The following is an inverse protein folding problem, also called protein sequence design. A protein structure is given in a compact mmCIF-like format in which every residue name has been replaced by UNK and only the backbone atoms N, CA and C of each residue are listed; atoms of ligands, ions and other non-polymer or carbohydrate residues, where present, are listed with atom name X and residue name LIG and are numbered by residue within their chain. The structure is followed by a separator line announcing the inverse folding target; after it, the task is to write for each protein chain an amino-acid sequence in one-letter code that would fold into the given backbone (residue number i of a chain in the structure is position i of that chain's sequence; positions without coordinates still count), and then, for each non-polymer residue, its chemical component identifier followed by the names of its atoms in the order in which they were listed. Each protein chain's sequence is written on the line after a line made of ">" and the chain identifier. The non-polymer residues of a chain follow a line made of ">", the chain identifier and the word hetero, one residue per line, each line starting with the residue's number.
data_IF_115221549242
#
_entry.id   IF_115221549242
#
_cell.length_a   1.000
_cell.length_b   1.000
_cell.length_c   1.000
_cell.angle_alpha   90.00
_cell.angle_beta   90.00
_cell.angle_gamma   90.00
#
_symmetry.space_group_name_H-M   'P 1'
#
loop_
_entity.id
_entity.type
_entity.pdbx_description
1 polymer ?
#
# COMPACT_ATOMS: atom_id res chain seq x y z
N UNK A 1 -7.56 8.22 -24.01
CA UNK A 1 -7.79 7.85 -22.22
C UNK A 1 -6.37 6.33 -21.94
N UNK A 2 -5.84 6.52 -20.83
CA UNK A 2 -4.52 5.57 -20.48
C UNK A 2 -5.43 4.60 -19.58
N UNK A 3 -4.67 3.32 -19.47
CA UNK A 3 -5.50 2.27 -19.07
C UNK A 3 -4.34 2.14 -17.54
N UNK A 4 -5.12 2.13 -16.26
CA UNK A 4 -4.10 2.03 -15.09
C UNK A 4 -5.18 0.64 -14.41
N UNK A 5 -4.17 0.15 -13.54
CA UNK A 5 -4.40 -0.41 -12.38
C UNK A 5 -3.94 -0.10 -11.02
N UNK A 6 -4.64 -0.73 -10.11
CA UNK A 6 -4.52 -0.13 -8.39
C UNK A 6 -3.63 -0.85 -7.84
N UNK A 7 -4.09 -2.67 -8.05
CA UNK A 7 -2.91 -3.69 -7.68
C UNK A 7 -3.06 -4.68 -8.33
N UNK A 8 -1.90 -5.86 -8.50
CA UNK A 8 -2.41 -7.03 -9.38
C UNK A 8 -2.26 -8.04 -8.34
N UNK A 9 -2.86 -9.20 -8.54
CA UNK A 9 -2.77 -10.54 -7.67
C UNK A 9 -1.43 -11.14 -7.53
N UNK A 10 -0.56 -11.54 -6.10
CA UNK A 10 0.51 -11.99 -6.23
C UNK A 10 0.71 -13.44 -6.14
N UNK A 11 -0.39 -14.07 -5.78
CA UNK A 11 -0.42 -15.42 -5.48
C UNK A 11 0.23 -16.50 -6.79
N UNK A 12 0.32 -15.95 -8.06
CA UNK A 12 0.74 -16.58 -9.07
C UNK A 12 -0.32 -17.58 -9.94
N UNK A 13 -0.60 -17.55 -11.05
CA UNK A 13 -1.76 -18.17 -11.74
C UNK A 13 -2.17 -19.70 -11.16
N UNK A 14 -1.03 -20.48 -10.66
CA UNK A 14 -0.96 -21.61 -10.09
C UNK A 14 -1.13 -21.84 -8.51
N UNK A 15 -1.30 -20.78 -8.10
CA UNK A 15 -0.69 -20.42 -6.24
C UNK A 15 0.59 -20.84 -6.42
N UNK A 16 1.52 -20.74 -7.08
CA UNK A 16 3.07 -20.87 -6.66
C UNK A 16 4.03 -20.56 -5.68
N UNK A 17 3.44 -19.02 -5.44
CA UNK A 17 3.54 -18.55 -3.77
C UNK A 17 3.08 -19.05 -2.88
N UNK A 18 1.94 -19.59 -2.75
CA UNK A 18 1.17 -20.65 -1.68
C UNK A 18 2.09 -21.71 -1.12
N UNK A 19 2.90 -22.44 -2.26
CA UNK A 19 3.40 -24.10 -2.49
C UNK A 19 4.84 -23.65 -1.62
N UNK A 20 5.54 -22.55 -2.50
CA UNK A 20 6.74 -21.80 -1.82
C UNK A 20 6.82 -21.95 -0.59
N UNK A 21 5.94 -20.72 0.00
CA UNK A 21 5.89 -20.57 1.42
C UNK A 21 6.03 -21.84 2.03
N UNK A 22 4.68 -22.79 1.88
CA UNK A 22 4.58 -24.14 2.53
C UNK A 22 6.02 -24.79 2.79
N UNK A 23 6.79 -24.84 1.21
CA UNK A 23 7.79 -25.31 1.57
C UNK A 23 8.83 -24.87 2.23
N UNK A 24 9.01 -23.46 2.46
CA UNK A 24 10.24 -22.83 3.14
C UNK A 24 9.88 -22.91 4.15
N UNK A 25 8.53 -23.32 4.99
CA UNK A 25 8.32 -23.45 6.75
C UNK A 25 8.05 -24.78 6.87
N UNK A 26 8.55 -25.84 5.94
CA UNK A 26 8.84 -27.16 6.60
C UNK A 26 10.55 -27.27 6.37
N UNK A 27 11.39 -26.18 5.91
CA UNK A 27 12.79 -25.95 6.05
C UNK A 27 13.48 -26.79 4.20
N UNK A 28 12.08 -26.57 3.64
CA UNK A 28 12.88 -27.41 2.25
C UNK A 28 13.34 -26.64 1.23
N UNK A 29 12.57 -25.11 1.35
CA UNK A 29 13.35 -24.28 0.57
C UNK A 29 13.94 -23.31 1.58
N UNK A 30 15.30 -22.92 0.73
CA UNK A 30 16.07 -21.93 1.50
C UNK A 30 15.37 -20.46 0.64
N UNK A 31 15.42 -19.49 1.82
CA UNK A 31 15.75 -17.99 1.42
C UNK A 31 15.61 -17.85 0.15
N UNK A 32 16.94 -17.99 -0.51
CA UNK A 32 17.35 -17.67 -1.73
C UNK A 32 15.94 -18.48 -2.87
N UNK A 33 15.79 -19.63 -2.47
CA UNK A 33 14.71 -20.27 -3.65
C UNK A 33 13.42 -20.04 -3.71
N UNK A 34 13.31 -19.14 -2.25
CA UNK A 34 11.66 -18.59 -1.98
C UNK A 34 11.72 -17.15 -3.08
N UNK A 35 12.75 -16.58 -2.54
CA UNK A 35 13.06 -15.10 -3.26
C UNK A 35 12.95 -15.50 -4.50
N UNK A 36 13.45 -16.50 -5.03
CA UNK A 36 13.71 -16.97 -6.28
C UNK A 36 11.87 -17.01 -7.02
N UNK A 37 11.25 -17.89 -6.36
CA UNK A 37 10.06 -17.78 -7.11
C UNK A 37 9.08 -16.40 -7.22
N UNK A 38 9.38 -15.60 -5.78
CA UNK A 38 8.97 -14.47 -5.72
C UNK A 38 9.23 -13.61 -6.87
N UNK A 39 10.48 -13.34 -7.45
CA UNK A 39 10.54 -12.71 -8.63
C UNK A 39 10.49 -13.30 -10.02
N UNK A 40 9.70 -14.33 -10.03
CA UNK A 40 9.82 -14.78 -11.47
C UNK A 40 7.89 -14.94 -11.49
N UNK A 41 7.21 -14.67 -10.13
CA UNK A 41 5.73 -13.89 -10.53
C UNK A 41 5.93 -12.71 -10.28
N UNK A 42 6.92 -11.70 -9.60
CA UNK A 42 7.09 -10.56 -10.38
C UNK A 42 7.25 -9.99 -11.75
N UNK A 43 7.85 -10.80 -12.54
CA UNK A 43 8.22 -10.55 -13.67
C UNK A 43 7.13 -11.41 -14.49
N UNK A 44 6.94 -12.26 -14.35
CA UNK A 44 5.40 -12.72 -15.28
C UNK A 44 3.90 -12.12 -15.27
N UNK A 45 4.10 -11.23 -13.82
CA UNK A 45 2.92 -9.95 -13.68
C UNK A 45 3.48 -9.06 -14.60
N UNK A 46 4.22 -8.58 -14.19
CA UNK A 46 4.69 -6.89 -15.07
C UNK A 46 4.50 -7.69 -16.55
N UNK A 47 4.91 -8.14 -17.10
CA UNK A 47 4.93 -8.52 -18.55
C UNK A 47 3.47 -8.91 -18.53
N UNK A 48 2.30 -9.71 -18.02
CA UNK A 48 1.50 -9.64 -18.34
C UNK A 48 0.18 -8.12 -17.90
N UNK A 49 0.68 -7.58 -17.52
CA UNK A 49 0.50 -6.13 -17.18
C UNK A 49 0.58 -5.34 -18.93
N UNK A 50 1.80 -5.25 -19.13
CA UNK A 50 2.29 -4.84 -20.15
C UNK A 50 1.54 -5.52 -21.50
N UNK A 51 1.34 -6.96 -21.53
CA UNK A 51 1.00 -7.21 -22.61
C UNK A 51 -0.56 -7.24 -22.85
N UNK A 52 -1.44 -6.59 -21.86
CA UNK A 52 -2.99 -6.03 -22.02
C UNK A 52 -2.85 -4.57 -21.73
N UNK A 53 -1.69 -4.16 -22.04
CA UNK A 53 -1.76 -2.81 -22.67
C UNK A 53 -1.95 -1.86 -21.29
N UNK A 54 -1.60 -2.19 -19.89
CA UNK A 54 -1.59 -1.19 -19.01
C UNK A 54 -0.32 0.12 -19.33
N UNK A 55 -0.81 1.10 -19.35
CA UNK A 55 0.18 2.18 -19.34
C UNK A 55 1.15 2.33 -18.48
N UNK A 56 0.34 2.49 -17.55
CA UNK A 56 1.30 2.26 -16.38
C UNK A 56 0.96 1.05 -15.16
N UNK A 57 2.17 0.10 -15.67
CA UNK A 57 2.31 -1.12 -14.56
C UNK A 57 2.82 -0.51 -13.12
N UNK A 58 2.40 -1.43 -12.14
CA UNK A 58 2.98 -1.38 -10.95
C UNK A 58 3.68 -2.36 -10.25
N UNK A 59 4.31 -1.95 -8.75
CA UNK A 59 5.20 -2.44 -8.36
C UNK A 59 4.73 -2.12 -6.65
N UNK A 60 5.56 -3.50 -6.15
CA UNK A 60 5.33 -2.82 -4.61
C UNK A 60 3.88 -3.70 -4.18
N UNK A 61 3.35 -4.30 -5.09
CA UNK A 61 1.62 -4.57 -4.54
C UNK A 61 1.96 -6.06 -4.25
N UNK A 62 3.26 -6.84 -4.97
CA UNK A 62 3.85 -8.27 -3.85
C UNK A 62 4.09 -8.43 -2.76
N UNK A 63 3.72 -9.34 -1.74
CA UNK A 63 3.90 -9.25 -0.68
C UNK A 63 4.65 -10.73 -0.22
N UNK A 64 5.36 -11.15 0.65
CA UNK A 64 5.15 -12.81 1.17
C UNK A 64 3.93 -13.21 2.10
N UNK A 65 3.36 -12.12 2.51
CA UNK A 65 2.00 -12.33 3.44
C UNK A 65 1.10 -10.94 3.56
N UNK A 66 1.48 -10.08 3.74
CA UNK A 66 0.22 -9.16 4.03
C UNK A 66 1.27 -7.78 3.71
N UNK A 67 0.46 -6.24 3.16
CA UNK A 67 1.01 -5.59 2.76
C UNK A 67 1.30 -4.16 3.67
N UNK A 68 0.29 -4.45 4.98
CA UNK A 68 0.66 -3.62 6.08
C UNK A 68 1.11 -4.13 6.92
N UNK A 69 1.95 -5.02 7.07
CA UNK A 69 2.64 -5.64 7.67
C UNK A 69 3.75 -5.55 6.79
N UNK A 70 4.46 -5.61 5.72
CA UNK A 70 5.15 -5.18 4.51
C UNK A 70 5.88 -2.98 4.53
N UNK A 71 4.74 -2.43 5.24
CA UNK A 71 4.73 -1.17 5.57
C UNK A 71 5.22 -1.04 7.24
N UNK A 72 4.75 -2.29 8.07
CA UNK A 72 5.17 -1.86 9.38
C UNK A 72 6.36 -2.32 9.18
N UNK A 73 6.58 -3.44 8.54
CA UNK A 73 8.24 -3.38 8.33
C UNK A 73 9.34 -2.26 7.78
N UNK A 74 8.89 -1.50 6.92
CA UNK A 74 9.67 -1.19 6.21
C UNK A 74 9.85 0.63 7.14
N UNK A 75 8.67 0.70 7.89
CA UNK A 75 8.79 2.01 9.23
C UNK A 75 9.37 1.75 9.99
N UNK A 76 10.30 -0.01 10.42
CA UNK A 76 10.62 -0.13 11.79
C UNK A 76 9.39 -0.33 13.46
N UNK A 77 8.66 -0.33 12.74
CA UNK A 77 7.02 -0.55 13.63
C UNK A 77 7.06 -2.02 13.91
N UNK A 78 7.81 -2.46 14.36
CA UNK A 78 8.29 -3.95 15.01
C UNK A 78 8.00 -3.91 16.81
N UNK A 79 7.53 -4.28 17.01
CA UNK A 79 7.33 -4.47 18.55
C UNK A 79 8.63 -5.16 18.86
N UNK A 80 9.59 -5.03 20.26
CA UNK A 80 10.74 -5.09 20.86
C UNK A 80 10.55 -7.03 21.36
N UNK A 81 9.45 -7.76 21.65
CA UNK A 81 9.42 -9.20 21.65
C UNK A 81 10.00 -9.57 20.35
N UNK A 82 9.53 -8.93 19.19
CA UNK A 82 10.44 -9.72 18.03
C UNK A 82 11.74 -9.37 17.51
N UNK A 83 12.09 -7.77 17.68
CA UNK A 83 13.21 -7.50 17.34
C UNK A 83 14.58 -8.40 18.42
N UNK A 84 14.17 -8.91 19.55
CA UNK A 84 15.04 -9.80 20.53
C UNK A 84 15.20 -11.27 19.69
N UNK A 85 14.08 -11.11 18.70
CA UNK A 85 14.47 -12.96 18.27
C UNK A 85 15.65 -13.04 17.26
N UNK A 86 16.33 -11.66 16.89
CA UNK A 86 17.35 -11.64 15.83
C UNK A 86 17.67 -12.19 14.69
N UNK A 87 15.75 -12.28 14.40
CA UNK A 87 15.84 -12.93 12.64
C UNK A 87 16.05 -11.79 11.59
N UNK A 88 16.49 -12.54 10.70
CA UNK A 88 16.39 -11.50 9.42
C UNK A 88 15.09 -11.12 9.11
N UNK A 89 15.26 -10.20 8.24
CA UNK A 89 14.01 -9.46 7.90
C UNK A 89 12.48 -10.04 7.25
N UNK A 90 12.72 -11.36 6.37
CA UNK A 90 12.01 -12.41 6.65
C UNK A 90 11.28 -13.21 7.42
N UNK A 91 11.90 -13.82 8.16
CA UNK A 91 11.38 -14.16 9.36
C UNK A 91 11.26 -13.37 10.51
N UNK A 92 11.72 -12.41 10.60
CA UNK A 92 11.06 -11.29 10.87
C UNK A 92 9.47 -11.04 10.83
N UNK A 93 9.34 -11.08 9.73
CA UNK A 93 7.92 -10.84 8.69
C UNK A 93 7.25 -11.89 9.03
N UNK A 94 7.84 -13.31 9.11
CA UNK A 94 6.95 -14.44 9.30
C UNK A 94 6.62 -14.68 10.59
N UNK A 95 7.51 -14.48 11.55
CA UNK A 95 7.28 -14.26 12.74
C UNK A 95 6.34 -13.36 13.29
N UNK A 96 5.64 -12.50 13.11
CA UNK A 96 4.71 -11.48 12.67
C UNK A 96 3.87 -12.07 12.41
N UNK A 97 3.74 -13.02 11.57
CA UNK A 97 2.27 -12.97 10.77
C UNK A 97 1.66 -14.15 11.55
N UNK A 98 2.63 -15.00 11.77
CA UNK A 98 2.65 -16.59 12.38
C UNK A 98 2.83 -17.00 13.98
N UNK A 99 3.62 -15.98 14.35
CA UNK A 99 4.12 -16.41 15.67
C UNK A 99 5.15 -17.18 15.49
N UNK A 100 6.56 -16.92 16.47
CA UNK A 100 7.35 -17.76 16.22
C UNK A 100 7.77 -18.66 17.74
N UNK A 101 8.02 -20.04 17.37
CA UNK A 101 8.43 -21.02 18.90
C UNK A 101 9.69 -21.49 18.36
N UNK A 102 10.88 -21.56 19.73
CA UNK A 102 12.13 -22.33 19.55
C UNK A 102 11.99 -22.44 21.27
N UNK A 103 13.17 -22.78 21.75
CA UNK A 103 13.50 -23.30 22.98
C UNK A 103 13.24 -22.39 24.03
N UNK A 104 13.38 -21.29 23.76
CA UNK A 104 13.67 -20.25 24.46
C UNK A 104 12.89 -18.92 24.30
N UNK A 105 12.05 -18.62 22.92
CA UNK A 105 11.28 -17.91 22.55
C UNK A 105 9.71 -18.34 22.42
N UNK A 106 8.52 -17.77 22.93
CA UNK A 106 6.97 -18.04 22.47
C UNK A 106 7.09 -16.50 21.83
N UNK A 107 6.65 -16.26 21.26
CA UNK A 107 5.69 -14.83 20.43
C UNK A 107 4.48 -15.28 19.72
N UNK A 108 3.12 -14.72 19.91
CA UNK A 108 2.36 -14.85 19.38
C UNK A 108 2.60 -14.21 17.97
N UNK A 109 1.59 -14.57 17.25
CA UNK A 109 1.28 -13.47 16.07
C UNK A 109 0.48 -12.32 16.37
N UNK A 110 0.84 -11.82 15.30
CA UNK A 110 -0.03 -10.71 15.31
C UNK A 110 -1.55 -10.69 15.39
N UNK A 111 -2.85 -9.67 15.73
CA UNK A 111 -3.83 -10.11 15.24
C UNK A 111 -4.44 -9.69 14.13
N UNK A 112 -5.25 -10.31 13.13
CA UNK A 112 -5.59 -10.00 12.26
C UNK A 112 -7.44 -9.35 11.94
N UNK A 113 -7.61 -8.48 11.31
CA UNK A 113 -8.64 -7.56 10.96
C UNK A 113 -8.94 -8.34 9.43
N UNK A 114 -10.54 -7.75 8.83
CA UNK A 114 -10.78 -7.57 7.26
C UNK A 114 -10.23 -6.28 7.17
N UNK A 115 -9.74 -6.24 5.99
CA UNK A 115 -9.34 -5.00 5.18
C UNK A 115 -10.68 -4.91 4.15
N UNK A 116 -11.22 -3.30 5.58
CA UNK A 116 -12.24 -2.75 4.88
C UNK A 116 -13.69 -3.85 4.43
N UNK A 117 -14.57 -3.89 3.52
CA UNK A 117 -15.56 -4.28 3.16
C UNK A 117 -15.13 -5.80 2.54
N UNK A 118 -14.04 -6.64 2.56
CA UNK A 118 -13.30 -7.24 1.98
C UNK A 118 -13.29 -9.28 2.61
N UNK A 119 -12.77 -10.09 2.02
CA UNK A 119 -12.72 -11.36 2.57
C UNK A 119 -11.12 -11.19 2.43
N UNK A 120 -10.57 -10.22 2.27
CA UNK A 120 -8.96 -10.46 2.52
C UNK A 120 -9.19 -9.81 4.09
N UNK A 121 -7.60 -10.25 5.02
CA UNK A 121 -7.45 -9.95 6.50
C UNK A 121 -5.84 -9.16 6.47
N UNK A 122 -6.09 -8.21 6.95
CA UNK A 122 -4.81 -7.56 7.16
C UNK A 122 -3.92 -7.68 8.63
N UNK A 123 -2.63 -7.67 8.74
CA UNK A 123 -2.03 -7.95 10.28
C UNK A 123 -1.94 -6.41 10.88
N UNK A 124 -2.66 -5.76 12.10
CA UNK A 124 -3.05 -4.77 12.42
C UNK A 124 -1.61 -4.18 12.67
N UNK A 125 -1.12 -2.75 12.44
CA UNK A 125 -0.33 -2.30 12.75
C UNK A 125 -0.29 -2.07 14.30
N UNK A 126 0.90 -2.35 14.84
CA UNK A 126 0.88 -2.05 16.38
C UNK A 126 2.22 -1.44 16.74
N UNK A 127 1.43 -0.13 17.71
CA UNK A 127 2.33 1.27 17.98
C UNK A 127 1.91 0.88 19.26
N UNK A 128 3.33 1.15 20.10
CA UNK A 128 3.62 1.34 21.15
C UNK A 128 4.12 2.41 21.72
N UNK A 129 4.59 3.26 23.03
CA UNK A 129 5.35 4.60 23.62
C UNK A 129 6.79 4.65 23.08
N UNK A 130 7.30 3.20 23.18
CA UNK A 130 8.50 2.96 22.98
C UNK A 130 9.16 2.66 21.03
N UNK A 131 7.78 3.05 20.85
CA UNK A 131 8.19 2.56 19.10
C UNK A 131 9.11 3.51 18.22
N UNK A 132 10.04 3.04 17.83
CA UNK A 132 11.11 4.05 17.10
C UNK A 132 10.96 3.50 15.80
N UNK A 133 10.24 4.40 15.21
CA UNK A 133 10.30 4.69 13.43
C UNK A 133 11.32 5.06 12.81
N UNK A 134 11.70 3.97 11.48
CA UNK A 134 13.18 4.38 11.06
C UNK A 134 12.40 3.40 9.43
N UNK A 135 12.56 4.24 8.58
CA UNK A 135 12.28 4.45 7.03
C UNK A 135 14.07 3.43 6.38
N UNK A 136 12.97 2.11 6.53
CA UNK A 136 13.81 0.94 5.36
C UNK A 136 12.79 0.79 4.26
N UNK A 137 12.82 1.60 2.98
CA UNK A 137 11.89 1.03 2.07
C UNK A 137 12.42 0.37 1.00
N UNK A 138 13.61 -0.64 1.19
CA UNK A 138 14.48 -1.11 0.33
C UNK A 138 13.90 -2.23 -0.64
N UNK A 139 12.57 -2.85 0.02
CA UNK A 139 11.42 -3.62 -0.92
C UNK A 139 10.96 -3.04 -1.63
N UNK A 140 10.52 -1.75 -1.01
CA UNK A 140 9.99 -1.10 -2.75
C UNK A 140 10.50 -0.86 -4.15
N UNK A 141 11.77 -0.16 -3.36
CA UNK A 141 12.94 0.90 -4.48
C UNK A 141 13.65 -0.65 -5.01
N UNK A 142 13.96 -1.83 -4.22
CA UNK A 142 14.36 -2.80 -5.19
C UNK A 142 13.40 -3.83 -5.89
N UNK A 143 12.25 -3.60 -6.13
CA UNK A 143 11.01 -3.98 -6.42
C UNK A 143 10.96 -3.46 -7.59
N UNK A 144 11.06 -2.07 -7.49
CA UNK A 144 11.20 -1.09 -9.02
C UNK A 144 12.92 -1.19 -9.19
N UNK A 145 13.50 -1.24 -8.69
CA UNK A 145 15.15 -1.36 -9.82
C UNK A 145 15.00 -2.83 -10.79
N UNK A 146 13.95 -3.24 -9.97
CA UNK A 146 14.08 -4.96 -10.70
C UNK A 146 13.14 -4.72 -11.83
N UNK A 147 12.49 -4.20 -11.95
CA UNK A 147 10.97 -4.27 -13.28
C UNK A 147 11.91 -3.30 -13.94
N UNK A 148 12.15 -2.23 -13.46
CA UNK A 148 13.59 -1.47 -14.87
C UNK A 148 14.19 -1.98 -15.22
N UNK A 149 15.00 -3.05 -14.36
CA UNK A 149 15.67 -3.51 -15.08
C UNK A 149 15.50 -4.69 -16.07
N UNK A 150 14.12 -4.77 -16.08
CA UNK A 150 13.67 -6.06 -16.67
C UNK A 150 12.96 -5.50 -18.26
N UNK A 151 12.96 -3.89 -17.88
CA UNK A 151 12.45 -2.94 -19.04
C UNK A 151 10.83 -2.44 -18.82
N UNK A 152 10.96 -2.74 -17.53
CA UNK A 152 9.15 -2.15 -17.06
C UNK A 152 9.22 -1.17 -16.06
N UNK A 153 9.02 0.20 -16.84
CA UNK A 153 8.90 1.83 -15.79
C UNK A 153 7.99 1.27 -15.35
N UNK A 154 7.89 0.77 -13.58
CA UNK A 154 6.45 0.90 -12.74
C UNK A 154 6.24 2.00 -12.49
N UNK A 155 4.92 1.79 -11.61
CA UNK A 155 4.43 3.12 -10.82
C UNK A 155 4.41 2.31 -9.18
N UNK A 156 5.47 2.43 -8.89
CA UNK A 156 5.56 2.06 -7.14
C UNK A 156 3.82 1.92 -6.59
N UNK A 157 3.23 1.50 -5.50
CA UNK A 157 2.60 1.50 -4.84
C UNK A 157 2.59 1.52 -3.16
N UNK A 158 2.37 1.55 -2.26
CA UNK A 158 2.34 1.79 -0.97
C UNK A 158 1.08 2.69 -0.34
N UNK A 159 0.85 1.63 0.74
CA UNK A 159 -0.41 1.71 1.68
C UNK A 159 -0.02 3.37 2.26
N UNK A 160 -1.24 4.39 1.98
CA UNK A 160 -0.67 5.44 2.77
C UNK A 160 -0.11 5.62 4.18
N UNK A 161 0.65 7.12 4.73
CA UNK A 161 0.65 7.21 6.28
C UNK A 161 -0.67 7.44 7.15
N UNK A 162 -1.51 8.17 6.78
CA UNK A 162 -2.88 8.06 6.75
C UNK A 162 -3.84 7.02 7.72
N UNK A 163 -4.17 6.08 6.65
CA UNK A 163 -4.36 4.69 6.57
C UNK A 163 -3.50 3.83 7.47
N UNK A 164 -2.39 3.76 7.76
CA UNK A 164 -1.26 2.75 8.62
C UNK A 164 -1.67 3.55 9.92
N UNK A 165 -2.15 4.81 10.39
CA UNK A 165 -2.32 5.48 11.74
C UNK A 165 -3.50 5.60 12.09
N UNK A 166 -4.71 4.82 10.82
CA UNK A 166 -5.88 5.24 11.35
C UNK A 166 -6.03 3.59 11.33
N UNK A 167 -5.43 2.78 11.02
CA UNK A 167 -5.95 0.97 11.12
C UNK A 167 -4.70 0.70 12.40
N UNK A 168 -4.20 1.39 12.55
CA UNK A 168 -3.11 0.56 13.84
C UNK A 168 -3.36 0.28 15.28
N UNK A 169 -3.17 -0.53 15.91
CA UNK A 169 -3.71 -0.54 17.31
C UNK A 169 -2.80 -0.36 18.43
N UNK A 170 -3.10 0.60 18.58
CA UNK A 170 -2.34 1.76 20.10
C UNK A 170 -2.32 0.87 21.39
N UNK A 171 -0.88 0.86 21.89
CA UNK A 171 -0.98 0.10 22.90
C UNK A 171 -0.03 1.04 24.01
N UNK A 172 0.38 0.70 25.37
CA UNK A 172 0.64 1.39 26.26
C UNK A 172 0.65 2.92 26.54
N UNK A 173 -0.52 3.21 26.42
CA UNK A 173 -0.41 4.88 26.33
C UNK A 173 0.02 5.22 25.35
N UNK A 174 0.42 4.92 23.94
CA UNK A 174 0.43 5.70 22.48
C UNK A 174 -1.04 5.93 21.85
N UNK A 175 -0.38 7.21 20.86
CA UNK A 175 -1.56 7.84 20.22
C UNK A 175 -1.07 7.79 18.95
N UNK A 176 -1.75 8.49 17.91
CA UNK A 176 -1.00 8.41 16.33
C UNK A 176 -0.36 9.78 16.54
N UNK A 177 -0.16 11.23 17.36
CA UNK A 177 0.73 11.67 17.66
C UNK A 177 2.22 10.95 18.18
N UNK A 178 2.14 10.14 18.76
CA UNK A 178 3.33 9.21 19.47
C UNK A 178 4.26 8.82 17.89
N UNK A 179 3.75 8.92 16.59
CA UNK A 179 4.54 8.73 15.93
C UNK A 179 4.45 9.42 14.59
N UNK A 180 3.76 10.08 14.51
CA UNK A 180 3.12 10.92 13.55
C UNK A 180 4.23 11.40 12.81
N UNK A 181 5.36 12.15 13.34
CA UNK A 181 6.35 13.20 12.85
C UNK A 181 7.15 12.08 12.22
N UNK A 182 7.70 11.25 12.92
CA UNK A 182 8.81 10.13 12.99
C UNK A 182 8.22 9.54 10.73
N UNK A 183 6.60 8.85 11.36
CA UNK A 183 6.14 8.33 10.00
C UNK A 183 5.90 9.27 8.68
N UNK A 184 5.84 10.62 8.92
CA UNK A 184 5.76 11.70 8.09
C UNK A 184 7.64 11.76 7.85
N UNK A 185 8.47 12.04 8.48
CA UNK A 185 9.86 11.71 7.73
C UNK A 185 10.47 10.80 7.30
N UNK A 186 9.67 9.52 7.60
CA UNK A 186 10.40 8.69 6.83
C UNK A 186 9.56 8.50 5.22
N UNK A 187 8.44 9.00 5.45
CA UNK A 187 7.74 9.08 3.48
C UNK A 187 8.40 10.24 2.96
N UNK A 188 8.72 10.81 3.73
CA UNK A 188 9.79 12.18 3.11
C UNK A 188 11.25 11.50 2.76
N UNK A 189 11.30 10.53 3.52
CA UNK A 189 12.68 9.98 2.99
C UNK A 189 12.65 8.66 1.52
N UNK A 190 11.44 7.99 1.38
CA UNK A 190 11.24 7.81 0.54
C UNK A 190 11.01 8.25 -0.86
N UNK A 191 10.19 9.44 -0.75
CA UNK A 191 9.82 10.39 -1.81
C UNK A 191 11.17 11.20 -2.37
N UNK A 192 12.32 11.19 -1.53
CA UNK A 192 13.81 11.33 -1.87
C UNK A 192 14.15 10.45 -2.39
N UNK A 193 14.30 8.98 -2.00
CA UNK A 193 14.78 8.02 -2.72
C UNK A 193 14.18 7.70 -4.09
N UNK A 194 12.98 7.64 -3.71
CA UNK A 194 12.28 7.66 -5.46
C UNK A 194 12.55 8.85 -6.77
N UNK A 195 12.50 10.10 -5.69
CA UNK A 195 13.33 10.63 -6.65
C UNK A 195 14.68 10.40 -7.19
N UNK A 196 15.83 10.05 -6.97
CA UNK A 196 16.82 9.84 -6.78
C UNK A 196 17.39 8.84 -7.66
N UNK A 197 15.97 7.67 -8.12
CA UNK A 197 15.97 7.03 -9.11
C UNK A 197 15.47 6.70 -9.83
N UNK A 198 14.93 8.28 -10.39
CA UNK A 198 14.16 9.17 -11.34
C UNK A 198 12.68 8.19 -11.59
N UNK A 199 12.22 7.82 -10.93
CA UNK A 199 10.64 7.48 -10.39
C UNK A 199 9.97 8.78 -10.75
N UNK A 200 9.07 8.36 -11.95
CA UNK A 200 7.86 9.47 -12.65
C UNK A 200 6.85 9.48 -11.58
N UNK A 201 5.90 8.15 -10.97
CA UNK A 201 4.49 8.36 -10.43
C UNK A 201 4.81 7.33 -9.02
N UNK A 202 4.78 7.92 -7.57
CA UNK A 202 4.10 7.24 -6.67
C UNK A 202 2.74 7.08 -6.41
N UNK A 203 2.22 5.73 -6.16
CA UNK A 203 0.77 5.41 -5.82
C UNK A 203 0.52 5.27 -4.57
N UNK A 204 -0.37 6.06 -3.72
CA UNK A 204 -0.54 6.38 -2.43
C UNK A 204 -1.81 6.24 -2.03
N UNK A 205 -2.03 4.65 -1.08
CA UNK A 205 -2.95 3.88 -1.18
C UNK A 205 -3.72 4.54 0.22
N UNK A 206 -4.85 5.41 0.11
CA UNK A 206 -5.17 6.27 1.66
C UNK A 206 -7.34 5.47 1.57
N UNK A 207 -7.58 4.05 1.20
CA UNK A 207 -8.71 3.79 1.73
C UNK A 207 -9.42 4.04 2.78
N UNK A 208 -8.91 4.56 4.15
CA UNK A 208 -9.23 4.77 4.87
C UNK A 208 -10.23 5.81 4.75
N UNK A 209 -10.02 6.58 3.83
CA UNK A 209 -10.48 8.19 3.44
C UNK A 209 -12.27 7.80 2.89
N UNK A 210 -12.55 6.91 2.23
CA UNK A 210 -14.21 6.04 2.99
C UNK A 210 -14.55 5.74 3.93
N UNK A 211 -14.30 5.95 4.84
CA UNK A 211 -14.90 5.88 6.36
C UNK A 211 -15.32 6.77 6.73
N UNK A 212 -16.36 6.97 7.49
CA UNK A 212 -17.13 8.23 8.19
C UNK A 212 -15.60 8.75 8.96
N UNK A 213 -15.14 10.56 8.53
CA UNK A 213 -14.21 10.64 9.16
C UNK A 213 -14.65 11.63 10.34
N UNK A 214 -13.81 11.81 11.55
CA UNK A 214 -14.34 13.04 12.50
C UNK A 214 -13.18 14.24 11.72
N UNK A 215 -13.71 15.33 12.77
CA UNK A 215 -12.99 16.33 12.24
C UNK A 215 -11.59 16.47 12.90
N UNK A 216 -10.90 15.46 13.13
CA UNK A 216 -9.96 15.46 14.10
C UNK A 216 -9.22 14.38 13.19
N UNK A 217 -9.55 13.93 12.57
CA UNK A 217 -9.19 12.47 11.75
C UNK A 217 -9.05 12.83 9.64
N UNK A 218 -10.15 14.33 9.52
CA UNK A 218 -9.75 14.84 8.59
C UNK A 218 -8.94 15.87 8.44
N UNK A 219 -8.66 16.95 10.07
CA UNK A 219 -7.38 17.51 10.10
C UNK A 219 -6.03 16.67 9.75
N UNK A 220 -5.97 15.59 10.36
CA UNK A 220 -4.87 14.85 10.47
C UNK A 220 -3.99 14.44 9.15
N UNK A 221 -5.28 13.84 8.08
CA UNK A 221 -5.42 13.55 6.48
C UNK A 221 -4.40 15.11 5.78
N UNK A 222 -5.15 16.15 6.46
CA UNK A 222 -4.54 16.95 5.77
C UNK A 222 -3.52 17.56 6.45
N UNK A 223 -2.73 17.54 7.57
CA UNK A 223 -1.58 17.77 8.48
C UNK A 223 -0.32 16.89 7.97
N UNK A 224 -0.53 15.87 7.31
CA UNK A 224 -0.11 14.63 6.91
C UNK A 224 0.64 14.80 5.52
N UNK A 225 -0.71 15.16 4.79
CA UNK A 225 -0.47 15.63 3.45
C UNK A 225 0.28 16.87 3.03
N UNK A 226 -0.42 17.71 3.94
CA UNK A 226 0.59 19.26 3.80
C UNK A 226 2.16 19.44 3.88
N UNK A 227 2.56 18.42 4.98
CA UNK A 227 3.94 18.26 5.04
C UNK A 227 4.60 17.11 4.08
N UNK A 228 3.82 15.99 3.20
CA UNK A 228 4.49 15.70 2.32
C UNK A 228 4.81 15.95 0.97
N UNK A 229 3.75 16.21 0.66
CA UNK A 229 3.60 17.01 -0.52
C UNK A 229 4.51 17.97 -1.07
N UNK A 230 4.69 19.10 -0.13
CA UNK A 230 6.11 19.75 -0.13
C UNK A 230 7.47 19.41 -0.43
N UNK A 231 7.68 17.99 0.14
CA UNK A 231 8.54 17.16 -0.82
C UNK A 231 9.25 16.07 -1.80
N UNK A 232 7.56 16.18 -2.39
CA UNK A 232 7.60 15.62 -3.83
C UNK A 232 8.34 16.10 -5.01
N UNK A 233 9.04 16.87 -4.71
CA UNK A 233 9.77 17.65 -5.73
C UNK A 233 9.62 16.85 -7.62
N UNK A 234 9.90 16.31 -8.73
CA UNK A 234 9.49 16.25 -9.47
C UNK A 234 8.84 14.92 -9.50
N UNK A 235 8.50 14.22 -8.12
CA UNK A 235 7.65 12.49 -8.25
C UNK A 235 6.18 13.37 -8.43
N UNK A 236 5.34 12.90 -9.17
CA UNK A 236 4.02 12.68 -9.39
C UNK A 236 3.48 12.14 -8.18
N UNK A 237 2.82 12.38 -7.14
CA UNK A 237 1.81 11.57 -6.51
C UNK A 237 0.45 11.19 -6.92
N UNK A 238 -0.14 10.27 -6.51
CA UNK A 238 -1.57 9.62 -7.02
C UNK A 238 -1.96 9.54 -5.81
N UNK A 239 -2.71 10.00 -5.69
CA UNK A 239 -4.02 9.46 -3.80
C UNK A 239 -4.76 8.88 -4.14
N UNK A 240 -4.59 7.58 -4.13
CA UNK A 240 -5.43 6.21 -4.59
C UNK A 240 -6.48 5.74 -3.46
N UNK A 241 -8.07 6.05 -3.33
CA UNK A 241 -8.81 5.88 -2.51
C UNK A 241 -9.83 4.37 -3.16
N UNK A 242 -10.44 3.56 -2.45
CA UNK A 242 -11.20 2.42 -3.09
C UNK A 242 -12.42 1.57 -1.92
N UNK A 243 -13.01 0.76 -2.56
CA UNK A 243 -14.52 0.74 -1.60
C UNK A 243 -15.10 1.07 -0.81
N UNK A 244 -15.11 2.71 -1.46
CA UNK A 244 -16.48 3.78 -1.05
C UNK A 244 -16.04 5.45 -1.99
N UNK A 245 -16.66 6.10 -1.82
CA UNK A 245 -17.10 7.21 -1.60
C UNK A 245 -16.10 8.01 -0.27
N UNK A 246 -15.70 9.50 -0.85
CA UNK A 246 -14.73 9.97 0.07
C UNK A 246 -15.39 11.28 0.33
N UNK A 247 -16.73 11.52 0.79
CA UNK A 247 -17.88 12.76 0.82
C UNK A 247 -16.86 13.68 2.37
N UNK A 248 -16.23 12.78 2.96
CA UNK A 248 -15.90 13.65 4.34
C UNK A 248 -14.65 14.24 4.13
N UNK A 249 -13.61 13.81 3.34
CA UNK A 249 -12.73 14.62 3.45
C UNK A 249 -12.72 15.02 1.34
N UNK A 250 -13.40 15.49 0.68
CA UNK A 250 -13.50 15.61 -1.23
C UNK A 250 -12.61 16.55 -1.47
N UNK A 251 -13.27 17.84 -0.66
CA UNK A 251 -13.08 19.38 -1.00
C UNK A 251 -11.02 19.43 -0.53
N UNK A 252 -11.01 18.70 0.84
CA UNK A 252 -9.39 18.51 1.32
C UNK A 252 -8.85 18.28 -0.16
N UNK A 253 -9.20 16.96 -0.19
CA UNK A 253 -8.46 16.21 -1.24
C UNK A 253 -8.25 16.57 -2.43
N UNK A 254 -9.26 17.49 -3.06
CA UNK A 254 -8.74 18.16 -4.43
C UNK A 254 -7.98 19.65 -4.54
N UNK A 255 -7.95 19.82 -2.93
CA UNK A 255 -7.36 21.31 -2.80
C UNK A 255 -5.64 21.09 -2.57
N UNK A 256 -5.43 19.45 -2.42
CA UNK A 256 -4.06 19.60 -1.86
C UNK A 256 -3.37 19.60 -3.02
N UNK A 257 -2.07 19.19 -2.85
CA UNK A 257 -1.30 19.65 -4.50
C UNK A 257 -0.81 17.92 -4.88
N UNK A 258 -2.19 17.18 -5.36
CA UNK A 258 -1.55 15.83 -5.38
C UNK A 258 -1.91 15.89 -7.44
N UNK A 259 -1.25 15.19 -7.83
CA UNK A 259 -0.91 15.17 -9.05
C UNK A 259 -1.66 14.15 -9.81
N UNK A 260 -2.36 13.37 -9.01
CA UNK A 260 -3.88 12.40 -9.61
C UNK A 260 -4.16 12.41 -8.16
N UNK A 261 -5.64 11.70 -9.09
CA UNK A 261 -6.43 11.34 -7.85
C UNK A 261 -7.63 10.17 -8.15
N UNK A 262 -7.00 9.33 -7.58
CA UNK A 262 -8.19 7.84 -7.40
C UNK A 262 -9.45 7.63 -6.99
N UNK A 263 -10.48 8.01 -7.66
CA UNK A 263 -11.71 7.71 -7.27
C UNK A 263 -12.16 6.46 -7.49
N UNK A 264 -13.38 5.89 -6.67
CA UNK A 264 -13.81 4.73 -7.30
C UNK A 264 -15.46 4.81 -7.34
N UNK A 265 -15.76 4.56 -8.88
CA UNK A 265 -17.22 5.05 -9.55
C UNK A 265 -17.71 3.47 -9.97
N UNK A 266 -17.65 2.11 -8.46
CA UNK A 266 -18.01 1.04 -8.93
C UNK A 266 -19.00 1.10 -7.34
N UNK A 267 -18.35 1.00 -6.01
CA UNK A 267 -18.32 0.89 -4.28
C UNK A 267 -18.73 2.54 -4.30
N UNK A 268 -18.28 3.59 -4.37
CA UNK A 268 -18.27 5.06 -4.27
C UNK A 268 -19.50 5.57 -5.21
N UNK A 269 -20.45 5.44 -4.61
CA UNK A 269 -21.79 5.67 -5.18
C UNK A 269 -22.27 7.09 -5.14
N UNK A 270 -21.39 8.00 -4.50
CA UNK A 270 -21.67 9.38 -4.92
C UNK A 270 -20.04 10.11 -4.91
N UNK A 271 -19.35 9.60 -5.62
CA UNK A 271 -17.81 9.87 -6.17
C UNK A 271 -18.37 11.26 -7.42
N UNK A 272 -19.63 10.32 -8.33
CA UNK A 272 -19.84 11.53 -9.27
C UNK A 272 -20.70 12.78 -8.64
N UNK A 273 -21.32 12.60 -8.15
CA UNK A 273 -22.20 13.65 -7.31
C UNK A 273 -21.22 14.85 -6.73
N UNK A 274 -20.40 14.25 -6.08
CA UNK A 274 -18.65 15.25 -5.32
C UNK A 274 -18.23 16.09 -6.49
N UNK A 275 -18.13 15.50 -7.79
CA UNK A 275 -17.12 16.12 -8.60
C UNK A 275 -18.45 17.39 -9.02
N UNK A 276 -19.27 16.84 -9.75
CA UNK A 276 -20.84 17.61 -9.92
C UNK A 276 -20.91 18.83 -9.13
N UNK A 277 -20.87 18.39 -7.81
CA UNK A 277 -21.31 19.64 -7.02
C UNK A 277 -19.76 20.68 -6.63
N UNK A 278 -19.11 19.72 -6.35
CA UNK A 278 -17.45 21.00 -5.77
C UNK A 278 -16.66 20.67 -7.07
N UNK A 279 -17.22 20.46 -8.07
CA UNK A 279 -15.65 20.75 -9.35
C UNK A 279 -14.34 19.60 -9.25
N UNK A 280 -14.03 19.49 -10.02
CA UNK A 280 -12.58 18.69 -10.06
C UNK A 280 -11.35 19.67 -10.39
N UNK A 281 -10.11 19.37 -10.13
CA UNK A 281 -9.31 20.89 -10.51
C UNK A 281 -8.69 20.32 -11.79
N UNK A 282 -8.68 21.25 -13.09
CA UNK A 282 -7.96 21.41 -14.03
C UNK A 282 -6.71 20.49 -14.98
N UNK A 283 -5.60 20.79 -13.09
CA UNK A 283 -4.36 20.80 -13.36
C UNK A 283 -3.94 18.89 -13.21
N UNK A 284 -4.84 18.38 -12.17
CA UNK A 284 -4.74 16.98 -11.90
C UNK A 284 -5.23 15.88 -12.69
N UNK A 285 -4.84 14.60 -12.71
CA UNK A 285 -5.15 13.78 -13.64
C UNK A 285 -6.23 12.81 -12.56
N UNK A 286 -7.38 12.59 -13.49
CA UNK A 286 -8.43 11.23 -12.57
C UNK A 286 -8.37 10.41 -13.11
N UNK A 287 -8.45 9.50 -11.73
CA UNK A 287 -7.73 8.00 -12.46
C UNK A 287 -9.07 7.47 -12.14
N UNK A 288 -10.12 7.01 -12.92
CA UNK A 288 -11.33 6.48 -12.80
C UNK A 288 -11.83 5.37 -12.46
N UNK A 289 -12.09 4.56 -11.15
CA UNK A 289 -12.10 3.38 -10.58
C UNK A 289 -13.43 3.01 -11.80
N UNK A 290 -13.83 2.23 -12.81
CA UNK A 290 -14.90 2.06 -13.64
C UNK A 290 -15.01 0.58 -13.63
N UNK A 291 -13.43 -0.16 -13.38
CA UNK A 291 -13.46 -1.84 -13.40
C UNK A 291 -13.42 -2.27 -12.26
N UNK A 292 -14.03 -2.98 -11.91
CA UNK A 292 -14.16 -3.76 -10.23
C UNK A 292 -13.32 -4.80 -9.96
N UNK A 293 -12.82 -4.76 -9.60
CA UNK A 293 -11.68 -5.28 -8.71
C UNK A 293 -11.88 -6.50 -8.01
N UNK A 294 -12.85 -6.06 -7.02
CA UNK A 294 -13.69 -7.18 -6.13
C UNK A 294 -14.57 -8.19 -6.55
N UNK A 295 -14.77 -8.30 -7.89
CA UNK A 295 -15.72 -9.13 -8.79
C UNK A 295 -15.08 -9.75 -9.76
N UNK A 296 -16.12 -10.78 -10.21
CA UNK A 296 -15.48 -11.83 -11.94
C UNK A 296 -16.49 -11.29 -13.13
N UNK A 297 -17.51 -10.34 -13.05
CA UNK A 297 -18.33 -9.88 -13.57
C UNK A 297 -18.10 -9.39 -14.70
N UNK A 298 -17.58 -9.90 -16.11
CA UNK A 298 -17.60 -8.51 -17.18
C UNK A 298 -18.26 -7.56 -17.01
N UNK A 299 -16.72 -6.56 -17.15
CA UNK A 299 -17.50 -5.07 -17.08
C UNK A 299 -18.25 -5.03 -18.26
N UNK A 300 -19.48 -4.07 -18.17
CA UNK A 300 -20.48 -3.39 -19.65
C UNK A 300 -19.94 -2.03 -19.50
N UNK A 301 -18.92 -1.67 -20.69
CA UNK A 301 -18.36 -0.61 -21.29
C UNK A 301 -19.17 0.88 -21.49
N UNK A 302 -20.84 0.33 -21.76
CA UNK A 302 -21.90 1.08 -22.50
C UNK A 302 -21.93 1.83 -21.41
N UNK A 303 -21.75 1.39 -20.07
CA UNK A 303 -22.65 2.13 -19.00
C UNK A 303 -21.57 3.55 -18.60
N UNK A 304 -20.71 3.18 -18.47
CA UNK A 304 -19.39 4.25 -18.19
C UNK A 304 -19.21 5.54 -19.41
N UNK A 305 -19.29 5.02 -20.57
CA UNK A 305 -19.22 6.10 -21.95
C UNK A 305 -19.87 7.56 -21.25
N UNK A 306 -21.22 7.24 -20.41
CA UNK A 306 -21.94 8.46 -20.72
C UNK A 306 -21.63 9.22 -19.22
N UNK A 307 -20.73 9.26 -18.39
CA UNK A 307 -20.46 9.57 -17.34
C UNK A 307 -19.42 11.05 -17.87
#
# INVERSE_FOLDING_TARGET
>A
MKKSIIAFPRIGSNRELKFALEKYFRKEFTEEELQKVAKEIRLENWKSQKEAGIDSPISNDFSFYDQTLDLSIALGAIPESYKNLELNELDTLFALARGFQDEQNDVKARPMKKWFNTNYHYLVPEINKDTIIKANFSKLLNEYKEAKSAGFETRPTIIGPYTFLVLADYKSGATKDTVLYDVIVAFQTLLKELNQLGVEWLQIEEPALVLDQTEEEKKLFVSIYEELLKSKNNLKILLQTYFGDVRDSYKEIVKLDFDGIGLDFIEGRDSLALIQKYGFPKEKILFAGLVNGKNIWRNIIKRHLSY
#
